data_IF_050967454343
#
_entry.id   IF_050967454343
#
_cell.length_a   1.000
_cell.length_b   1.000
_cell.length_c   1.000
_cell.angle_alpha   90.00
_cell.angle_beta   90.00
_cell.angle_gamma   90.00
#
_symmetry.space_group_name_H-M   'P 1'
#
loop_
_entity.id
_entity.type
_entity.pdbx_description
1 polymer ?
#
# COMPACT_ATOMS: atom_id res chain seq x y z
N UNK A 1 4.45 -26.68 9.26
CA UNK A 1 5.29 -24.58 9.51
C UNK A 1 3.95 -24.83 10.66
N UNK A 2 4.03 -24.67 12.37
CA UNK A 2 2.97 -24.80 12.95
C UNK A 2 2.54 -22.86 12.30
N UNK A 3 1.39 -22.87 13.24
CA UNK A 3 0.84 -20.84 12.69
C UNK A 3 1.58 -20.25 13.47
N UNK A 4 2.00 -20.41 14.75
CA UNK A 4 2.84 -19.52 15.67
C UNK A 4 4.26 -19.11 15.03
N UNK A 5 5.35 -20.04 14.25
CA UNK A 5 5.86 -19.97 13.27
C UNK A 5 5.88 -18.86 12.47
N UNK A 6 4.52 -19.09 11.82
CA UNK A 6 4.79 -17.85 10.41
C UNK A 6 4.01 -16.92 10.59
N UNK A 7 3.29 -16.19 12.24
CA UNK A 7 3.38 -15.11 12.79
C UNK A 7 4.81 -14.76 13.63
N UNK A 8 5.43 -15.10 13.91
CA UNK A 8 7.05 -15.04 14.39
C UNK A 8 7.61 -14.47 13.02
N UNK A 9 7.88 -14.87 11.73
CA UNK A 9 8.29 -14.42 10.64
C UNK A 9 7.57 -13.15 10.36
N UNK A 10 6.05 -13.39 10.07
CA UNK A 10 5.54 -11.70 9.77
C UNK A 10 5.99 -10.94 10.45
N UNK A 11 6.32 -11.06 11.94
CA UNK A 11 6.47 -9.71 12.40
C UNK A 11 7.70 -9.39 12.57
N UNK A 12 8.92 -10.11 12.31
CA UNK A 12 10.28 -9.81 11.62
C UNK A 12 10.60 -9.09 10.60
N UNK A 13 9.40 -9.32 9.22
CA UNK A 13 9.04 -8.61 8.26
C UNK A 13 8.57 -7.28 8.46
N UNK A 14 7.62 -6.65 9.31
CA UNK A 14 7.02 -5.71 9.64
C UNK A 14 8.12 -4.17 9.96
N UNK A 15 8.24 -3.11 9.26
CA UNK A 15 8.94 -2.19 9.44
C UNK A 15 8.88 -0.64 10.07
N UNK A 16 9.77 -0.17 10.47
CA UNK A 16 8.95 1.45 11.12
C UNK A 16 8.26 1.97 10.71
N UNK A 17 7.12 2.99 11.27
CA UNK A 17 6.05 3.64 10.08
C UNK A 17 6.76 5.52 10.17
N UNK A 18 6.60 6.23 9.31
CA UNK A 18 6.43 7.68 9.07
C UNK A 18 5.49 7.82 8.56
N UNK A 19 4.51 8.36 9.27
CA UNK A 19 3.15 9.10 8.71
C UNK A 19 3.78 10.47 7.95
N UNK A 20 3.23 10.93 7.11
CA UNK A 20 3.40 12.12 6.47
C UNK A 20 2.22 13.62 6.89
N UNK A 21 2.70 14.49 7.29
CA UNK A 21 1.46 15.55 7.67
C UNK A 21 0.83 15.78 6.43
N UNK A 22 -0.34 16.32 5.94
CA UNK A 22 -1.16 16.90 5.69
C UNK A 22 -0.43 17.82 4.74
N UNK A 23 -1.10 18.24 3.52
CA UNK A 23 -0.52 19.72 2.78
C UNK A 23 0.12 19.37 1.27
N UNK A 24 0.52 18.34 1.24
CA UNK A 24 0.95 17.79 -0.41
C UNK A 24 0.66 15.85 -0.60
N UNK A 25 -0.28 16.14 -1.34
CA UNK A 25 -0.89 14.67 -1.42
C UNK A 25 0.16 13.47 -2.08
N UNK A 26 1.18 14.73 -3.53
CA UNK A 26 2.11 13.96 -4.02
C UNK A 26 3.14 13.42 -3.37
N UNK A 27 3.31 14.96 -2.96
CA UNK A 27 4.66 14.33 -1.76
C UNK A 27 4.53 13.24 -0.52
N UNK A 28 3.39 13.61 0.42
CA UNK A 28 2.92 12.19 0.90
C UNK A 28 2.68 11.25 0.74
N UNK A 29 2.13 10.57 -0.67
CA UNK A 29 1.55 9.48 -1.74
C UNK A 29 2.97 8.86 -2.42
N UNK A 30 3.91 9.57 -2.53
CA UNK A 30 5.39 9.64 -2.46
C UNK A 30 6.05 8.91 -1.37
N UNK A 31 5.82 9.61 -0.58
CA UNK A 31 6.55 8.68 0.80
C UNK A 31 6.14 7.38 1.27
N UNK A 32 4.66 7.27 0.69
CA UNK A 32 3.89 6.08 1.59
C UNK A 32 4.12 5.02 0.06
N UNK A 33 3.96 4.97 -1.20
CA UNK A 33 4.24 4.17 -2.02
C UNK A 33 5.67 3.64 -1.99
N UNK A 34 6.72 4.51 -1.82
CA UNK A 34 8.27 4.24 -1.53
C UNK A 34 8.08 3.10 -0.69
N UNK A 35 7.37 3.62 0.83
CA UNK A 35 7.38 2.63 1.46
C UNK A 35 7.05 1.43 1.33
N UNK A 36 5.70 1.45 0.59
CA UNK A 36 4.94 -0.12 0.07
C UNK A 36 6.21 -0.93 -0.46
N UNK A 37 6.59 -0.12 -1.49
CA UNK A 37 7.40 -1.22 -2.37
C UNK A 37 8.65 -0.85 -1.90
N UNK A 38 9.66 -0.98 -0.82
CA UNK A 38 10.07 -1.91 0.12
C UNK A 38 9.91 -2.48 0.79
N UNK A 39 8.83 -2.60 1.32
CA UNK A 39 8.02 -3.68 2.09
C UNK A 39 7.70 -4.96 1.37
N UNK A 40 7.18 -4.56 -0.13
CA UNK A 40 7.03 -5.93 -0.58
C UNK A 40 8.48 -6.50 -1.56
N UNK A 41 9.19 -5.44 -1.51
CA UNK A 41 10.65 -6.42 -1.74
C UNK A 41 11.52 -6.70 -0.81
N UNK A 42 10.83 -6.74 0.36
CA UNK A 42 12.14 -7.96 1.59
C UNK A 42 11.85 -8.68 0.98
N UNK A 43 13.39 -9.38 1.65
CA UNK A 43 13.34 -10.57 1.62
C UNK A 43 12.29 -12.13 2.53
N UNK A 44 12.07 -12.94 1.98
CA UNK A 44 11.10 -13.72 2.54
C UNK A 44 9.64 -13.45 2.74
N UNK A 45 9.44 -12.27 1.93
CA UNK A 45 8.25 -11.57 2.06
C UNK A 45 7.22 -12.21 1.18
N UNK A 46 7.25 -12.76 -0.50
CA UNK A 46 6.99 -13.47 -1.32
C UNK A 46 6.50 -15.10 -0.31
N UNK A 47 7.57 -16.11 -0.04
CA UNK A 47 7.99 -17.46 0.40
C UNK A 47 6.78 -16.98 1.82
N UNK A 48 7.24 -15.65 2.58
CA UNK A 48 5.60 -16.13 3.73
C UNK A 48 4.12 -15.53 3.09
N UNK A 49 3.77 -15.15 2.19
CA UNK A 49 2.96 -15.07 1.33
C UNK A 49 1.93 -16.24 0.73
N UNK A 50 3.18 -16.81 0.27
CA UNK A 50 3.20 -18.46 -0.58
C UNK A 50 2.33 -19.28 0.37
N UNK A 51 3.18 -19.46 2.23
CA UNK A 51 3.10 -20.08 2.99
C UNK A 51 1.83 -20.18 3.27
N UNK A 52 1.03 -18.64 4.08
CA UNK A 52 -0.30 -18.35 4.30
C UNK A 52 -1.08 -19.01 3.32
N UNK A 53 -1.09 -18.32 2.16
CA UNK A 53 -2.12 -18.93 0.95
C UNK A 53 -2.15 -20.33 0.89
N UNK A 54 -1.33 -20.74 1.11
CA UNK A 54 -0.94 -22.47 1.08
C UNK A 54 -1.98 -23.01 2.61
N UNK A 55 -1.75 -22.82 3.59
CA UNK A 55 -1.89 -23.11 4.73
C UNK A 55 -3.48 -22.35 5.40
N UNK A 56 -3.88 -21.01 4.69
CA UNK A 56 -4.64 -20.66 4.86
C UNK A 56 -6.57 -21.73 5.35
N UNK A 57 -6.21 -22.50 4.31
CA UNK A 57 -7.77 -23.76 4.97
C UNK A 57 -7.33 -24.43 6.11
N UNK A 58 -6.57 -24.74 6.33
CA UNK A 58 -6.02 -25.69 7.40
C UNK A 58 -5.94 -24.77 8.90
N UNK A 59 -5.26 -23.10 8.76
CA UNK A 59 -5.49 -22.71 9.44
C UNK A 59 -6.11 -21.32 9.64
N UNK A 60 -7.48 -21.15 9.62
CA UNK A 60 -8.17 -20.20 9.13
C UNK A 60 -7.50 -19.10 10.38
N UNK A 61 -7.00 -19.06 11.51
CA UNK A 61 -6.40 -17.89 12.15
C UNK A 61 -5.31 -17.12 12.01
N UNK A 62 -4.79 -17.72 11.28
CA UNK A 62 -3.99 -16.85 9.74
C UNK A 62 -4.34 -15.97 9.84
N UNK A 63 -5.97 -15.72 8.82
CA UNK A 63 -6.25 -14.85 8.72
C UNK A 63 -6.45 -13.78 9.52
N UNK A 64 -6.90 -14.12 10.73
CA UNK A 64 -6.65 -13.41 11.96
C UNK A 64 -5.65 -12.30 12.21
N UNK A 65 -4.51 -12.88 12.34
CA UNK A 65 -3.02 -12.50 12.76
C UNK A 65 -2.41 -11.96 11.81
N UNK A 66 -2.53 -12.13 10.25
CA UNK A 66 -2.22 -11.81 9.33
C UNK A 66 -2.62 -10.45 8.64
N UNK A 67 -4.10 -10.05 9.02
CA UNK A 67 -4.72 -9.07 9.02
C UNK A 67 -4.47 -8.08 9.86
N UNK A 68 -4.47 -8.19 11.29
CA UNK A 68 -3.97 -7.88 12.25
C UNK A 68 -2.44 -7.24 12.63
N UNK A 69 -1.60 -7.93 12.26
CA UNK A 69 -0.40 -7.27 12.65
C UNK A 69 0.47 -6.81 11.41
N UNK A 70 0.24 -7.09 10.02
CA UNK A 70 1.03 -6.95 8.96
C UNK A 70 0.84 -5.75 7.78
N UNK A 71 -0.61 -6.50 7.27
CA UNK A 71 -0.98 -5.19 6.12
C UNK A 71 -2.14 -4.34 6.53
N UNK A 72 -3.08 -4.52 7.44
CA UNK A 72 -3.83 -3.60 7.87
C UNK A 72 -3.28 -2.50 8.60
N UNK A 73 -2.02 -2.55 9.58
CA UNK A 73 -1.58 -1.18 9.45
C UNK A 73 -1.24 -0.29 8.96
N UNK A 74 -0.49 -0.92 7.35
CA UNK A 74 -0.02 -0.08 6.62
C UNK A 74 -1.21 0.24 5.65
N UNK A 75 -2.29 -0.58 5.49
CA UNK A 75 -3.22 0.19 4.97
C UNK A 75 -4.16 1.18 5.78
N UNK A 76 -3.98 0.96 6.96
CA UNK A 76 -4.88 1.97 7.87
C UNK A 76 -3.71 3.44 7.67
N UNK A 77 -2.71 2.97 7.88
CA UNK A 77 -2.08 4.76 7.44
C UNK A 77 -1.79 5.17 6.35
N UNK A 78 -2.27 4.78 4.70
CA UNK A 78 -2.62 5.32 3.61
C UNK A 78 -3.63 5.93 3.73
N UNK A 79 -4.60 5.38 4.22
CA UNK A 79 -6.11 5.35 4.48
C UNK A 79 -6.32 7.05 5.53
N UNK A 80 -5.52 6.75 6.56
CA UNK A 80 -5.57 7.62 7.49
C UNK A 80 -4.95 9.06 7.03
N UNK A 81 -3.96 9.17 6.03
CA UNK A 81 -3.13 9.65 5.73
C UNK A 81 -3.99 10.75 4.53
N UNK A 82 -4.70 10.22 3.66
CA UNK A 82 -5.67 10.56 2.65
C UNK A 82 -6.89 11.47 3.68
N UNK A 83 -7.47 10.78 4.82
CA UNK A 83 -8.35 11.27 5.47
C UNK A 83 -8.01 12.73 5.89
N UNK A 84 -6.54 12.92 6.64
CA UNK A 84 -5.90 14.08 7.08
C UNK A 84 -5.76 15.23 5.58
N UNK A 85 -5.50 14.47 4.72
CA UNK A 85 -5.58 15.77 3.52
C UNK A 85 -7.06 15.80 2.98
N UNK A 86 -8.08 14.97 2.81
CA UNK A 86 -9.20 15.59 2.53
C UNK A 86 -9.71 16.48 4.11
N UNK A 87 -9.68 16.23 5.21
CA UNK A 87 -10.23 16.99 6.02
C UNK A 87 -9.53 18.26 6.06
N UNK A 88 -8.22 18.58 5.90
CA UNK A 88 -6.92 19.39 6.07
C UNK A 88 -8.18 20.73 4.40
N UNK A 89 -8.66 20.13 3.15
CA UNK A 89 -9.37 20.81 2.48
C UNK A 89 -7.87 20.61 1.22
N UNK A 90 -7.02 19.87 1.48
CA UNK A 90 -5.84 20.12 0.28
C UNK A 90 -5.72 18.77 -1.15
N UNK A 91 -6.95 18.18 -0.58
CA UNK A 91 -7.56 17.10 -1.71
C UNK A 91 -9.04 16.79 -1.55
N UNK A 92 -9.65 16.86 -3.10
CA UNK A 92 -10.97 15.69 -2.89
C UNK A 92 -11.28 14.32 -3.09
N UNK A 93 -11.19 14.22 -1.60
CA UNK A 93 -11.05 12.38 -2.03
C UNK A 93 -12.26 12.00 -0.82
N UNK A 94 -12.88 12.01 -2.36
CA UNK A 94 -14.58 11.48 -1.65
C UNK A 94 -15.03 10.02 -0.89
N UNK A 95 -14.19 8.99 -1.14
CA UNK A 95 -13.64 7.46 -0.01
C UNK A 95 -12.08 7.54 -0.41
N UNK A 96 -11.65 7.82 0.86
CA UNK A 96 -10.77 7.87 0.91
C UNK A 96 -10.23 5.65 1.31
N UNK A 97 -11.23 5.38 1.84
CA UNK A 97 -10.74 3.39 1.68
C UNK A 97 -10.53 3.37 0.28
N UNK A 98 -11.63 3.49 -0.50
CA UNK A 98 -11.16 3.06 -1.99
C UNK A 98 -10.32 3.59 -2.73
N UNK A 99 -9.44 4.29 -2.38
CA UNK A 99 -8.55 5.01 -2.51
C UNK A 99 -7.42 4.58 -2.30
N UNK A 100 -7.07 4.51 -0.98
CA UNK A 100 -6.23 4.08 -0.35
C UNK A 100 -6.14 2.46 -0.96
N UNK A 101 -6.64 1.64 -1.15
CA UNK A 101 -7.16 0.54 -2.15
C UNK A 101 -6.55 0.35 -3.74
N UNK A 102 -7.31 1.65 -4.00
CA UNK A 102 -6.85 1.78 -5.67
C UNK A 102 -5.34 2.23 -5.52
N UNK A 103 -4.60 2.90 -4.70
CA UNK A 103 -3.32 2.87 -4.84
C UNK A 103 -2.31 2.28 -4.39
N UNK A 104 -2.73 1.22 -3.46
CA UNK A 104 -2.01 0.30 -3.05
C UNK A 104 -2.38 -0.78 -4.27
N UNK A 105 -3.39 -1.01 -4.91
CA UNK A 105 -3.55 -1.74 -6.03
C UNK A 105 -2.39 -1.68 -7.39
N UNK A 106 -2.58 -0.66 -7.70
CA UNK A 106 -1.29 -0.19 -8.43
C UNK A 106 0.25 -0.77 -8.34
N UNK A 107 0.51 -0.27 -7.18
CA UNK A 107 1.79 -0.70 -6.95
C UNK A 107 2.17 -2.62 -6.36
N UNK A 108 1.24 -2.81 -6.04
CA UNK A 108 1.07 -4.21 -5.36
C UNK A 108 1.18 -5.13 -6.59
N UNK A 109 0.41 -4.60 -7.82
CA UNK A 109 -0.22 -5.24 -8.72
C UNK A 109 1.02 -5.76 -9.82
N UNK A 110 1.60 -4.56 -9.74
CA UNK A 110 2.85 -4.76 -10.43
C UNK A 110 4.31 -5.46 -9.93
N UNK A 111 4.63 -5.20 -8.88
CA UNK A 111 5.25 -5.31 -7.74
C UNK A 111 5.68 -6.57 -7.18
N UNK A 112 4.10 -7.26 -6.70
CA UNK A 112 4.05 -8.14 -5.77
C UNK A 112 3.50 -9.72 -6.69
N UNK A 113 2.50 -9.18 -7.26
CA UNK A 113 1.64 -10.50 -7.85
C UNK A 113 2.52 -11.22 -8.61
N UNK A 114 2.78 -10.57 -9.48
CA UNK A 114 3.76 -11.48 -11.06
C UNK A 114 5.53 -12.45 -9.65
N UNK A 115 5.75 -11.76 -8.51
CA UNK A 115 6.47 -12.61 -7.61
C UNK A 115 6.22 -13.61 -7.15
N UNK A 116 4.27 -13.47 -6.81
CA UNK A 116 4.46 -14.99 -6.10
C UNK A 116 4.14 -15.45 -6.76
N UNK A 117 4.03 -15.72 -8.64
CA UNK A 117 3.95 -16.67 -9.39
C UNK A 117 4.62 -17.56 -9.85
N UNK A 118 6.00 -16.08 -10.43
CA UNK A 118 6.49 -16.18 -11.40
C UNK A 118 8.69 -16.26 -10.50
N UNK A 119 8.29 -17.53 -10.87
CA UNK A 119 10.08 -18.30 -10.25
C UNK A 119 11.37 -16.85 -10.98
N UNK A 120 12.07 -15.95 -9.98
CA UNK A 120 12.86 -15.39 -9.85
C UNK A 120 12.79 -14.13 -10.84
N UNK A 121 11.39 -13.95 -10.55
CA UNK A 121 10.82 -12.29 -10.77
C UNK A 121 11.74 -11.34 -10.20
N UNK A 122 12.33 -10.72 -10.70
CA UNK A 122 12.95 -9.48 -10.48
C UNK A 122 12.77 -8.05 -11.33
N UNK A 123 12.44 -6.98 -10.15
CA UNK A 123 12.01 -5.73 -11.08
C UNK A 123 13.15 -4.52 -10.26
N UNK A 124 13.51 -3.87 -11.41
CA UNK A 124 14.62 -3.16 -11.64
C UNK A 124 14.48 -1.50 -10.38
N UNK A 125 14.87 -1.39 -9.53
CA UNK A 125 14.99 0.12 -8.75
C UNK A 125 14.09 0.99 -9.42
N UNK A 126 15.12 1.42 -10.94
CA UNK A 126 14.18 2.07 -11.62
C UNK A 126 12.80 2.21 -12.22
N UNK A 127 12.34 0.86 -12.15
CA UNK A 127 10.78 0.41 -12.62
C UNK A 127 10.63 0.46 -11.24
N UNK A 128 11.05 0.28 -10.04
CA UNK A 128 10.12 0.35 -8.89
C UNK A 128 9.66 1.66 -8.33
N UNK A 129 10.38 2.69 -9.00
CA UNK A 129 10.60 4.06 -8.90
C UNK A 129 9.19 4.61 -9.64
N UNK A 130 9.71 3.91 -10.61
CA UNK A 130 8.72 4.32 -12.09
C UNK A 130 6.66 3.83 -11.51
N UNK A 131 6.77 2.77 -11.18
CA UNK A 131 5.80 2.19 -11.00
C UNK A 131 4.85 3.42 -9.54
N UNK A 132 5.77 3.63 -8.78
CA UNK A 132 5.51 4.65 -7.62
C UNK A 132 5.06 5.93 -8.55
N UNK A 133 5.73 6.04 -9.02
CA UNK A 133 5.54 7.92 -9.27
C UNK A 133 4.40 7.36 -10.36
N UNK A 134 3.77 6.29 -11.33
CA UNK A 134 2.99 6.75 -12.15
C UNK A 134 1.73 6.95 -10.95
N UNK A 135 1.81 5.87 -10.24
CA UNK A 135 0.45 5.51 -8.86
C UNK A 135 -0.13 7.19 -8.36
N UNK A 136 1.23 7.87 -7.91
CA UNK A 136 0.85 8.66 -7.11
C UNK A 136 0.57 9.77 -8.63
N UNK A 137 1.16 9.84 -9.48
CA UNK A 137 0.54 10.77 -10.70
C UNK A 137 -1.28 10.60 -10.99
N UNK A 138 -1.43 9.61 -11.15
CA UNK A 138 -2.82 8.72 -11.06
C UNK A 138 -3.62 9.04 -10.17
N UNK A 139 -3.41 9.45 -8.99
CA UNK A 139 -4.39 9.83 -7.69
C UNK A 139 -4.10 11.40 -7.45
N UNK A 140 -3.13 12.20 -7.84
CA UNK A 140 -2.90 14.30 -8.21
C UNK A 140 -4.23 14.03 -9.20
N UNK A 141 -4.14 13.10 -10.38
CA UNK A 141 -5.15 13.83 -11.35
C UNK A 141 -5.93 13.47 -11.39
N UNK A 142 -6.69 12.81 -9.76
CA UNK A 142 -8.32 12.58 -10.08
C UNK A 142 -8.87 13.52 -9.33
N UNK A 143 -7.74 14.01 -8.43
CA UNK A 143 -8.15 15.61 -7.40
C UNK A 143 -8.20 16.58 -8.45
N UNK A 144 -7.36 17.14 -9.20
CA UNK A 144 -7.20 18.45 -10.11
C UNK A 144 -8.45 18.29 -11.20
N UNK A 145 -9.20 17.16 -11.49
CA UNK A 145 -10.89 17.67 -12.28
C UNK A 145 -12.20 18.02 -10.98
N UNK A 146 -11.51 18.18 -9.75
CA UNK A 146 -12.78 18.83 -8.70
C UNK A 146 -12.06 20.10 -8.85
N UNK A 147 -11.21 20.77 -8.97
CA UNK A 147 -10.51 22.17 -8.74
C UNK A 147 -11.32 23.21 -9.77
N UNK A 148 -11.89 23.15 -10.62
CA UNK A 148 -12.89 23.29 -12.24
C UNK A 148 -14.15 23.57 -12.71
N UNK A 149 -14.60 23.22 -11.37
CA UNK A 149 -16.18 23.58 -11.42
C UNK A 149 -16.70 24.67 -10.61
N UNK A 150 -15.62 25.48 -9.30
CA UNK A 150 -16.07 26.23 -8.21
C UNK A 150 -16.18 27.38 -8.86
N UNK A 151 -15.16 27.91 -9.83
CA UNK A 151 -14.66 28.59 -10.59
C UNK A 151 -15.68 29.01 -11.56
N UNK A 152 -16.66 28.63 -12.24
CA UNK A 152 -17.69 28.70 -13.10
C UNK A 152 -18.63 29.43 -12.62
N UNK A 153 -18.92 29.11 -11.37
CA UNK A 153 -20.16 29.92 -11.04
C UNK A 153 -19.91 31.23 -9.58
N UNK A 154 -18.78 31.98 -9.71
CA UNK A 154 -18.91 33.10 -8.99
C UNK A 154 -19.02 34.33 -10.62
#
# INVERSE_FOLDING_TARGET
MSAAGVISMARRISGGRCEPSAGDLAAGLTGLGRHCAALLGRPGMVDLFRIVIAELPRFPELTKTHFAEGKQPYFETVRTYLVAERDAGTADIADPEMAATQFLGMISNYLFWPSLIVPGWTVTSERVTAVVDDAVRTMTARDDRHGSRWERRG
#
